data_IF_318969045437
#
_entry.id   IF_318969045437
#
_cell.length_a   1.000
_cell.length_b   1.000
_cell.length_c   1.000
_cell.angle_alpha   90.00
_cell.angle_beta   90.00
_cell.angle_gamma   90.00
#
_symmetry.space_group_name_H-M   'P 1'
#
loop_
_entity.id
_entity.type
_entity.pdbx_description
1 polymer ?
#
# COMPACT_ATOMS: atom_id res chain seq x y z
N UNK A 1 -7.89 22.17 -28.79
CA UNK A 1 -8.07 20.59 -29.20
C UNK A 1 -7.84 19.42 -27.95
N UNK A 2 -8.40 18.71 -27.57
CA UNK A 2 -7.59 17.76 -26.77
C UNK A 2 -6.47 17.29 -26.89
N UNK A 3 -5.68 16.95 -26.62
CA UNK A 3 -4.02 16.09 -26.95
C UNK A 3 -4.28 15.09 -26.77
N UNK A 4 -4.61 13.69 -27.30
CA UNK A 4 -4.10 12.43 -27.36
C UNK A 4 -2.94 12.22 -26.59
N UNK A 5 -3.07 11.75 -25.61
CA UNK A 5 -1.03 10.98 -25.19
C UNK A 5 -0.40 9.63 -26.29
N UNK A 6 0.90 9.70 -25.32
CA UNK A 6 1.70 8.65 -26.06
C UNK A 6 1.35 7.65 -25.61
N UNK A 7 1.54 6.17 -25.72
CA UNK A 7 0.95 4.94 -25.15
C UNK A 7 1.76 5.09 -23.98
N UNK A 8 1.09 4.37 -23.40
CA UNK A 8 0.84 4.47 -21.64
C UNK A 8 0.50 3.21 -21.06
N UNK A 9 1.21 2.35 -20.42
CA UNK A 9 1.18 0.83 -19.69
C UNK A 9 -0.13 1.33 -18.60
N UNK A 10 -1.26 0.50 -19.07
CA UNK A 10 -1.67 0.63 -17.64
C UNK A 10 -2.54 -0.67 -17.03
N UNK A 11 -1.75 -1.96 -17.50
CA UNK A 11 -1.85 -3.03 -17.05
C UNK A 11 -0.86 -3.98 -17.11
N UNK A 12 -0.23 -5.03 -16.40
CA UNK A 12 0.50 -5.99 -16.63
C UNK A 12 0.07 -7.35 -16.36
N UNK A 13 0.34 -8.52 -17.13
CA UNK A 13 -0.15 -9.73 -16.50
C UNK A 13 0.41 -9.85 -15.62
N UNK A 14 -0.79 -10.99 -14.17
CA UNK A 14 -0.12 -11.70 -13.18
C UNK A 14 -0.46 -11.08 -12.06
N UNK A 15 0.02 -11.58 -10.72
CA UNK A 15 -1.01 -10.85 -9.58
C UNK A 15 -0.77 -9.13 -9.91
N UNK A 16 -1.82 -8.83 -9.24
CA UNK A 16 -2.22 -7.27 -8.48
C UNK A 16 -2.38 -7.04 -7.26
N UNK A 17 -2.05 -5.43 -6.95
CA UNK A 17 -1.89 -5.72 -5.36
C UNK A 17 -3.04 -5.86 -4.51
N UNK A 18 -4.26 -6.24 -4.89
CA UNK A 18 -5.43 -6.13 -4.25
C UNK A 18 -5.80 -7.30 -4.41
N UNK A 19 -4.82 -8.75 -4.78
CA UNK A 19 -5.48 -10.06 -4.93
C UNK A 19 -5.40 -10.82 -6.20
N UNK A 20 -6.09 -9.59 -6.96
CA UNK A 20 -6.58 -10.41 -8.20
C UNK A 20 -5.96 -11.21 -9.34
N UNK A 21 -6.08 -11.76 -10.02
CA UNK A 21 -4.86 -12.18 -11.30
C UNK A 21 -5.93 -11.26 -12.50
N UNK A 22 -4.36 -10.43 -13.40
CA UNK A 22 -4.69 -10.11 -14.65
C UNK A 22 -4.20 -11.28 -15.73
N UNK A 23 -5.24 -11.70 -16.52
CA UNK A 23 -4.64 -12.66 -17.40
C UNK A 23 -3.95 -12.35 -18.67
N UNK A 24 -3.46 -13.09 -19.05
CA UNK A 24 -2.58 -13.09 -20.50
C UNK A 24 -4.23 -12.75 -21.76
N UNK A 25 -5.05 -13.29 -21.79
CA UNK A 25 -5.79 -13.44 -22.48
C UNK A 25 -6.75 -12.33 -22.31
N UNK A 26 -7.21 -11.84 -20.51
CA UNK A 26 -7.72 -10.81 -20.62
C UNK A 26 -7.31 -9.27 -21.45
N UNK A 27 -5.93 -9.32 -21.55
CA UNK A 27 -5.10 -8.33 -22.08
C UNK A 27 -5.04 -8.38 -23.95
N UNK A 28 -4.91 -9.54 -23.96
CA UNK A 28 -5.53 -9.87 -25.61
C UNK A 28 -6.57 -9.56 -26.02
N UNK A 29 -7.64 -9.97 -25.55
CA UNK A 29 -9.12 -9.68 -25.57
C UNK A 29 -9.44 -8.18 -25.50
N UNK A 30 -9.06 -7.43 -24.20
CA UNK A 30 -9.30 -6.36 -24.41
C UNK A 30 -8.71 -5.12 -25.54
N UNK A 31 -7.44 -5.43 -25.96
CA UNK A 31 -6.79 -5.07 -26.58
C UNK A 31 -7.29 -5.01 -28.25
N UNK A 32 -7.33 -6.91 -28.36
CA UNK A 32 -8.15 -6.58 -29.93
C UNK A 32 -10.00 -6.37 -30.26
N UNK A 33 -10.36 -5.94 -29.10
CA UNK A 33 -11.56 -5.85 -29.78
C UNK A 33 -12.17 -3.83 -29.18
N UNK A 34 -11.50 -3.66 -28.59
CA UNK A 34 -11.35 -2.04 -27.88
C UNK A 34 -11.89 -1.36 -28.93
N UNK A 35 -12.96 -0.85 -28.97
CA UNK A 35 -13.79 -0.01 -30.11
C UNK A 35 -14.74 1.18 -29.19
N UNK A 36 -13.97 2.51 -29.19
CA UNK A 36 -14.64 3.72 -28.77
C UNK A 36 -16.25 3.91 -29.14
N UNK A 37 -16.29 3.30 -30.73
CA UNK A 37 -18.15 3.40 -30.82
C UNK A 37 -18.74 2.18 -30.30
N UNK A 38 -18.30 1.17 -29.77
CA UNK A 38 -18.67 0.31 -29.33
C UNK A 38 -19.09 0.62 -27.39
N UNK A 39 -18.35 0.93 -26.90
CA UNK A 39 -17.93 1.13 -25.57
C UNK A 39 -16.95 2.30 -25.26
N UNK A 40 -17.05 3.40 -24.69
CA UNK A 40 -15.78 3.90 -24.34
C UNK A 40 -15.39 3.96 -23.27
N UNK A 41 -14.42 3.54 -22.98
CA UNK A 41 -14.39 3.43 -21.36
C UNK A 41 -13.33 5.29 -21.21
N UNK A 42 -14.42 5.64 -20.16
CA UNK A 42 -14.11 7.16 -19.17
C UNK A 42 -13.26 6.53 -18.56
N UNK A 43 -12.25 7.97 -17.95
CA UNK A 43 -11.41 7.93 -16.87
C UNK A 43 -12.27 8.74 -15.75
N UNK A 44 -11.90 7.78 -14.78
CA UNK A 44 -13.16 8.01 -13.46
C UNK A 44 -11.78 8.47 -12.16
N UNK A 45 -12.07 9.25 -11.18
CA UNK A 45 -11.09 9.76 -10.48
C UNK A 45 -11.57 8.47 -9.23
N UNK A 46 -10.27 7.70 -9.33
CA UNK A 46 -10.24 6.19 -8.04
C UNK A 46 -11.58 5.85 -7.69
N UNK A 47 -11.87 5.12 -9.06
CA UNK A 47 -13.00 4.83 -9.86
C UNK A 47 -14.43 4.78 -9.19
N UNK A 48 -14.63 6.20 -9.00
CA UNK A 48 -15.76 6.86 -8.03
C UNK A 48 -16.75 7.32 -9.56
N UNK A 49 -17.69 7.28 -9.35
CA UNK A 49 -19.24 8.12 -10.27
C UNK A 49 -20.38 8.44 -9.53
N UNK A 50 -20.07 9.17 -8.40
CA UNK A 50 -21.32 9.74 -7.35
C UNK A 50 -21.55 11.07 -7.92
N UNK A 51 -22.23 11.54 -7.16
CA UNK A 51 -22.75 13.66 -7.05
C UNK A 51 -21.25 13.89 -5.81
N UNK A 52 -20.78 15.21 -6.27
CA UNK A 52 -19.62 15.66 -5.41
C UNK A 52 -18.23 14.82 -5.48
N UNK A 53 -17.91 13.85 -6.30
CA UNK A 53 -17.01 13.17 -6.73
C UNK A 53 -17.24 12.26 -7.58
N UNK A 54 -16.71 13.18 -8.71
CA UNK A 54 -15.71 12.99 -10.12
C UNK A 54 -17.04 13.15 -11.54
N UNK A 55 -17.00 14.26 -12.03
CA UNK A 55 -17.07 14.57 -13.54
C UNK A 55 -15.95 13.31 -13.95
N UNK A 56 -15.97 12.92 -15.38
CA UNK A 56 -14.91 11.76 -15.92
C UNK A 56 -13.83 12.57 -16.08
N UNK A 57 -12.98 11.99 -16.00
CA UNK A 57 -11.49 12.59 -16.46
C UNK A 57 -10.58 12.56 -17.81
N UNK A 58 -11.45 12.03 -18.78
CA UNK A 58 -11.10 12.55 -20.31
C UNK A 58 -11.88 10.48 -20.80
N UNK A 59 -11.08 10.44 -21.45
CA UNK A 59 -11.23 9.09 -22.24
C UNK A 59 -10.05 8.38 -22.55
N UNK A 60 -10.37 7.07 -22.45
CA UNK A 60 -9.15 6.01 -23.26
C UNK A 60 -9.74 5.92 -24.45
N UNK A 61 -8.44 6.21 -25.56
CA UNK A 61 -8.93 6.53 -26.59
C UNK A 61 -8.55 5.02 -27.69
N UNK A 62 -7.44 4.53 -27.81
CA UNK A 62 -6.65 3.19 -28.19
C UNK A 62 -6.67 2.34 -27.35
N UNK A 63 -6.18 1.08 -27.71
CA UNK A 63 -5.56 -0.40 -27.20
C UNK A 63 -4.43 -0.72 -27.93
N UNK A 64 -3.56 -1.66 -27.28
CA UNK A 64 -3.00 -2.33 -27.90
C UNK A 64 -2.31 -3.44 -26.63
N UNK A 65 -1.25 -4.75 -27.17
CA UNK A 65 -0.78 -5.79 -25.71
C UNK A 65 0.26 -5.82 -26.92
N UNK A 66 1.18 -5.66 -25.73
CA UNK A 66 2.57 -5.82 -26.43
C UNK A 66 4.02 -6.35 -25.28
N UNK A 67 4.68 -7.28 -25.40
CA UNK A 67 5.53 -7.89 -24.70
C UNK A 67 6.36 -6.94 -23.99
N UNK A 68 6.70 -6.79 -22.42
CA UNK A 68 7.70 -5.97 -22.43
C UNK A 68 8.56 -6.09 -21.08
N UNK A 69 9.53 -7.11 -21.10
CA UNK A 69 9.95 -7.53 -19.91
C UNK A 69 9.70 -9.14 -19.56
N UNK A 70 9.28 -9.98 -20.27
CA UNK A 70 9.03 -11.03 -20.38
C UNK A 70 7.49 -11.17 -19.89
N UNK A 71 6.58 -10.18 -19.83
CA UNK A 71 5.19 -10.21 -19.77
C UNK A 71 4.42 -9.57 -20.66
N UNK A 72 3.33 -9.66 -20.82
CA UNK A 72 2.40 -9.09 -21.77
C UNK A 72 1.74 -8.06 -20.96
N UNK A 73 1.80 -6.94 -21.50
CA UNK A 73 1.03 -5.51 -20.99
C UNK A 73 -0.28 -5.19 -22.32
N UNK A 74 -0.79 -4.24 -21.42
CA UNK A 74 -1.65 -3.61 -22.04
C UNK A 74 -1.35 -2.20 -21.87
N UNK A 75 -1.14 -1.21 -23.13
CA UNK A 75 -1.16 -0.27 -23.55
C UNK A 75 -2.36 0.17 -23.98
N UNK A 76 -2.40 1.94 -23.47
CA UNK A 76 -3.60 2.40 -23.60
C UNK A 76 -3.23 4.10 -24.54
N UNK A 77 -3.54 4.56 -25.27
CA UNK A 77 -3.69 6.30 -25.32
C UNK A 77 -4.47 6.84 -24.95
N UNK A 78 -4.14 7.85 -24.09
CA UNK A 78 -5.29 8.67 -22.90
C UNK A 78 -5.72 10.28 -24.05
N UNK A 79 -7.37 10.33 -23.64
CA UNK A 79 -7.61 12.02 -23.96
C UNK A 79 -8.06 12.76 -22.92
N UNK A 80 -7.14 13.02 -22.29
CA UNK A 80 -7.47 13.64 -20.76
C UNK A 80 -8.17 15.08 -20.80
N UNK A 81 -8.91 15.11 -20.33
CA UNK A 81 -9.60 16.56 -20.36
C UNK A 81 -9.40 17.37 -18.90
N UNK A 82 -9.59 18.62 -19.02
CA UNK A 82 -9.29 19.83 -17.86
C UNK A 82 -8.56 19.15 -16.20
N UNK A 83 -10.00 18.69 -15.78
CA UNK A 83 -9.56 17.93 -14.66
C UNK A 83 -8.64 17.02 -14.34
N UNK A 84 -7.98 15.80 -15.51
CA UNK A 84 -7.41 15.51 -15.20
C UNK A 84 -5.78 15.91 -15.62
N UNK A 85 -5.78 16.92 -16.44
CA UNK A 85 -4.56 18.14 -16.37
C UNK A 85 -4.18 18.61 -15.63
N UNK A 86 -5.48 19.32 -14.46
CA UNK A 86 -5.17 19.89 -13.27
C UNK A 86 -4.29 18.96 -12.20
N UNK A 87 -5.46 17.61 -12.49
CA UNK A 87 -4.78 16.79 -11.22
C UNK A 87 -3.12 16.38 -11.38
N UNK A 88 -3.13 15.90 -12.59
CA UNK A 88 -1.55 15.38 -12.86
C UNK A 88 -0.42 17.02 -12.80
N UNK A 89 -1.08 18.25 -12.93
CA UNK A 89 0.16 19.27 -12.47
C UNK A 89 0.01 19.42 -11.11
N UNK A 90 -0.75 19.04 -9.99
CA UNK A 90 -0.64 19.06 -9.02
C UNK A 90 -0.07 17.74 -8.21
N UNK A 91 0.78 17.13 -9.44
CA UNK A 91 0.92 15.78 -9.15
C UNK A 91 0.13 14.35 -8.33
N UNK A 92 -1.08 14.87 -8.91
CA UNK A 92 -1.75 13.73 -8.14
C UNK A 92 -2.47 12.71 -8.86
N UNK A 93 -3.10 11.89 -8.93
CA UNK A 93 -3.53 10.48 -9.62
C UNK A 93 -2.57 10.23 -10.75
N UNK A 94 -1.18 9.80 -10.38
CA UNK A 94 -0.05 9.83 -11.40
C UNK A 94 -0.43 8.10 -11.80
N UNK A 95 -1.41 7.33 -11.42
CA UNK A 95 -1.86 5.89 -12.41
C UNK A 95 -2.19 5.82 -12.54
N UNK A 96 -2.81 4.25 -12.84
CA UNK A 96 -3.67 4.18 -13.68
C UNK A 96 -4.65 2.73 -13.18
N UNK A 97 -5.68 2.51 -13.28
CA UNK A 97 -6.00 0.92 -12.47
C UNK A 97 -7.01 0.49 -13.39
N UNK A 98 -7.34 -0.64 -14.56
CA UNK A 98 -7.95 -1.00 -15.48
C UNK A 98 -9.34 -1.56 -14.22
N UNK A 99 -10.63 -1.52 -15.39
CA UNK A 99 -11.90 -1.92 -15.41
C UNK A 99 -12.01 -2.88 -16.16
N UNK A 100 -11.89 -4.21 -16.08
CA UNK A 100 -11.80 -4.88 -17.01
C UNK A 100 -13.23 -5.94 -16.64
N UNK A 101 -14.03 -6.40 -17.67
CA UNK A 101 -15.35 -7.24 -17.21
C UNK A 101 -14.76 -8.10 -18.36
N UNK A 102 -14.42 -9.66 -17.29
CA UNK A 102 -13.94 -10.61 -18.11
C UNK A 102 -14.89 -11.42 -19.19
N UNK A 103 -16.87 -10.69 -19.05
CA UNK A 103 -18.05 -11.60 -19.51
C UNK A 103 -18.43 -10.41 -20.32
N UNK A 104 -17.95 -9.70 -21.52
CA UNK A 104 -18.82 -8.39 -21.79
C UNK A 104 -19.86 -8.90 -22.54
N UNK A 105 -20.71 -8.19 -21.86
CA UNK A 105 -22.29 -8.90 -22.79
C UNK A 105 -22.60 -10.46 -22.28
N UNK A 106 -22.18 -11.08 -21.71
CA UNK A 106 -22.34 -12.35 -21.76
C UNK A 106 -22.06 -13.47 -22.99
N UNK A 107 -21.02 -12.53 -23.82
CA UNK A 107 -20.56 -12.99 -24.91
C UNK A 107 -18.73 -14.20 -24.32
N UNK A 108 -18.12 -14.17 -23.38
CA UNK A 108 -17.36 -14.79 -22.59
C UNK A 108 -16.01 -13.97 -22.90
N UNK A 109 -16.11 -12.95 -23.64
CA UNK A 109 -14.92 -11.99 -23.63
C UNK A 109 -14.62 -11.04 -22.92
N UNK A 110 -13.03 -10.39 -22.41
CA UNK A 110 -13.13 -9.56 -21.75
C UNK A 110 -12.72 -7.86 -22.29
N UNK A 111 -13.60 -6.74 -21.84
CA UNK A 111 -13.48 -5.58 -22.30
C UNK A 111 -13.02 -4.58 -21.59
N UNK A 112 -12.66 -3.53 -22.10
CA UNK A 112 -12.53 -2.72 -21.07
C UNK A 112 -13.70 -1.50 -20.95
N UNK A 113 -13.97 -1.49 -19.63
CA UNK A 113 -15.00 -0.59 -19.30
C UNK A 113 -14.65 0.77 -18.59
N UNK A 114 -13.71 0.69 -18.10
CA UNK A 114 -13.35 1.79 -17.35
C UNK A 114 -11.93 1.85 -17.52
N UNK A 115 -11.36 3.44 -16.95
CA UNK A 115 -10.01 3.56 -16.22
C UNK A 115 -10.04 4.39 -15.14
N UNK A 116 -9.75 4.21 -13.63
CA UNK A 116 -9.54 4.64 -13.06
C UNK A 116 -8.39 6.14 -12.89
N UNK A 117 -8.35 6.92 -13.01
CA UNK A 117 -6.91 7.84 -12.24
C UNK A 117 -6.42 7.42 -10.51
N UNK A 118 -5.41 7.27 -10.20
CA UNK A 118 -5.39 6.77 -8.98
C UNK A 118 -3.80 6.91 -8.41
N UNK A 119 -3.35 7.14 -7.22
CA UNK A 119 -2.04 6.89 -6.50
C UNK A 119 -2.38 5.49 -5.99
N UNK A 120 -3.21 4.71 -6.03
CA UNK A 120 -3.15 3.68 -5.55
C UNK A 120 -3.19 2.11 -6.56
N UNK A 121 -2.49 2.50 -7.62
CA UNK A 121 -3.47 1.44 -8.50
C UNK A 121 -3.37 0.00 -7.88
N UNK A 122 -4.02 -1.07 -8.21
CA UNK A 122 -4.22 -2.28 -8.13
C UNK A 122 -3.50 -2.87 -9.22
N UNK A 123 -3.42 -2.50 -10.69
CA UNK A 123 -2.80 -3.14 -11.54
C UNK A 123 -1.52 -2.67 -11.66
N UNK A 124 0.00 -3.40 -11.59
CA UNK A 124 1.15 -3.63 -11.46
C UNK A 124 2.03 -3.24 -12.60
N UNK A 125 3.19 -2.79 -12.44
CA UNK A 125 4.09 -2.26 -13.69
C UNK A 125 3.29 -0.70 -14.24
N UNK A 126 2.19 -0.46 -13.99
CA UNK A 126 1.74 1.07 -14.81
C UNK A 126 2.64 2.07 -15.04
N UNK A 127 2.72 2.94 -16.19
CA UNK A 127 3.28 3.77 -16.31
C UNK A 127 2.65 5.50 -15.45
N UNK A 128 4.00 5.88 -14.96
CA UNK A 128 3.67 7.42 -14.24
C UNK A 128 3.08 8.02 -15.54
N UNK A 129 1.81 8.67 -15.12
CA UNK A 129 0.96 10.07 -15.83
C UNK A 129 1.93 11.02 -15.87
N UNK A 130 2.53 11.69 -17.33
CA UNK A 130 2.72 13.06 -16.91
C UNK A 130 2.25 13.45 -18.36
N UNK A 131 1.77 14.68 -18.38
CA UNK A 131 1.10 15.41 -19.59
C UNK A 131 1.92 16.40 -19.50
N UNK A 132 3.02 16.70 -19.68
CA UNK A 132 4.11 17.60 -19.58
C UNK A 132 4.88 17.85 -20.70
N UNK A 133 4.62 18.18 -21.86
CA UNK A 133 5.91 18.31 -22.61
C UNK A 133 7.47 19.04 -22.11
N UNK A 134 8.42 17.86 -21.99
CA UNK A 134 9.83 18.39 -22.38
C UNK A 134 10.34 18.12 -23.70
N UNK A 135 10.56 19.29 -24.63
CA UNK A 135 10.85 19.16 -25.73
C UNK A 135 12.02 18.29 -25.77
N UNK A 136 11.91 16.91 -26.32
CA UNK A 136 12.65 15.97 -26.99
C UNK A 136 12.87 14.74 -25.64
N UNK A 137 12.34 14.46 -24.11
CA UNK A 137 12.64 13.18 -23.25
C UNK A 137 11.28 13.18 -23.44
N UNK A 138 11.08 11.98 -23.52
CA UNK A 138 10.10 10.68 -22.95
C UNK A 138 10.52 10.01 -21.24
N UNK A 139 10.28 10.54 -20.55
CA UNK A 139 10.61 10.09 -19.10
C UNK A 139 9.78 8.80 -18.82
N UNK A 140 9.96 7.02 -19.49
CA UNK A 140 9.57 6.40 -19.08
C UNK A 140 9.49 6.00 -18.02
N UNK A 141 9.01 6.58 -16.71
CA UNK A 141 8.98 6.02 -15.47
C UNK A 141 7.86 5.23 -15.09
N UNK A 142 8.25 3.88 -15.44
CA UNK A 142 6.98 2.93 -14.51
C UNK A 142 7.05 2.56 -13.22
N UNK A 143 6.16 2.55 -12.62
CA UNK A 143 6.03 1.81 -11.03
C UNK A 143 6.50 0.44 -11.02
N UNK A 144 7.16 -0.05 -10.86
CA UNK A 144 7.99 -1.37 -11.03
C UNK A 144 7.46 -1.37 -9.19
N UNK A 145 5.99 -1.62 -8.88
CA UNK A 145 6.21 -1.87 -7.42
C UNK A 145 5.74 -3.65 -7.87
N UNK A 146 6.99 -4.52 -7.17
CA UNK A 146 7.78 -5.56 -7.41
C UNK A 146 8.30 -6.08 -8.42
N UNK A 147 9.60 -5.55 -8.57
CA UNK A 147 10.62 -6.44 -9.33
C UNK A 147 11.38 -7.33 -7.01
N UNK A 148 11.37 -8.20 -7.15
CA UNK A 148 12.24 -8.77 -6.28
C UNK A 148 13.56 -8.00 -5.89
N UNK A 149 13.86 -7.32 -5.44
CA UNK A 149 14.46 -6.23 -4.62
C UNK A 149 15.57 -7.16 -3.99
N UNK A 150 16.45 -7.76 -4.23
CA UNK A 150 17.35 -8.91 -3.99
C UNK A 150 18.19 -7.43 -3.05
N UNK A 151 17.89 -7.58 -1.78
CA UNK A 151 18.55 -6.58 -0.81
C UNK A 151 19.60 -7.17 -0.12
N UNK A 152 20.15 -8.53 -0.74
CA UNK A 152 21.46 -9.24 -0.24
C UNK A 152 22.65 -7.82 -0.28
N UNK A 153 22.61 -7.12 -0.67
CA UNK A 153 23.82 -6.12 -0.92
C UNK A 153 23.73 -4.90 -0.10
N UNK A 154 22.56 -4.77 0.52
CA UNK A 154 22.28 -3.86 1.06
C UNK A 154 21.90 -3.23 2.60
N UNK A 155 21.89 -4.48 2.88
CA UNK A 155 21.51 -4.90 4.45
C UNK A 155 22.59 -5.07 5.62
N UNK A 156 23.08 -4.58 6.43
CA UNK A 156 23.85 -4.34 7.38
C UNK A 156 23.93 -5.82 8.43
N UNK A 157 24.11 -6.71 9.55
CA UNK A 157 24.46 -7.74 9.65
C UNK A 157 23.26 -7.90 10.60
N UNK A 158 22.96 -6.17 11.35
CA UNK A 158 21.40 -6.43 11.39
C UNK A 158 20.14 -6.55 11.26
N UNK A 159 19.99 -6.02 9.83
CA UNK A 159 18.83 -5.80 9.13
C UNK A 159 18.53 -7.55 9.11
N UNK A 160 19.32 -7.92 8.40
CA UNK A 160 19.44 -9.79 8.15
C UNK A 160 18.82 -9.88 9.54
N UNK A 161 19.51 -10.16 10.86
CA UNK A 161 18.89 -10.27 12.16
C UNK A 161 17.13 -10.33 12.57
N UNK A 162 16.85 -8.65 12.17
CA UNK A 162 15.57 -8.68 12.20
C UNK A 162 14.61 -9.12 11.15
N UNK A 163 15.21 -9.41 9.87
CA UNK A 163 14.35 -10.16 8.61
C UNK A 163 14.21 -10.91 8.98
N UNK A 164 15.38 -11.99 9.59
CA UNK A 164 15.03 -13.36 10.02
C UNK A 164 14.41 -13.61 11.34
N UNK A 165 14.33 -12.89 11.95
CA UNK A 165 13.43 -13.07 13.36
C UNK A 165 11.85 -12.63 13.03
N UNK A 166 11.67 -11.41 12.19
CA UNK A 166 10.56 -11.34 11.93
C UNK A 166 9.68 -12.40 11.09
N UNK A 167 10.62 -13.39 10.14
CA UNK A 167 9.90 -14.72 9.50
C UNK A 167 9.76 -15.24 10.71
N UNK A 168 10.28 -15.75 11.44
CA UNK A 168 10.32 -16.92 12.21
C UNK A 168 9.08 -16.37 13.46
N UNK A 169 8.73 -14.96 13.42
CA UNK A 169 7.47 -14.74 14.19
C UNK A 169 6.52 -14.81 13.67
N UNK A 170 6.44 -14.88 11.91
CA UNK A 170 5.30 -15.12 11.52
C UNK A 170 4.96 -16.26 10.62
N UNK A 171 5.82 -17.11 11.16
CA UNK A 171 5.31 -18.42 10.47
C UNK A 171 4.84 -19.00 11.59
N UNK A 172 3.23 -18.73 12.12
CA UNK A 172 2.91 -19.86 12.37
C UNK A 172 1.77 -20.62 11.88
N UNK A 173 2.28 -22.01 11.62
CA UNK A 173 2.24 -23.03 11.03
C UNK A 173 2.33 -23.17 9.98
N UNK A 174 3.11 -24.13 8.94
CA UNK A 174 3.44 -24.69 7.96
C UNK A 174 4.95 -25.40 8.32
N UNK A 175 5.23 -26.60 8.23
CA UNK A 175 6.42 -27.13 8.43
C UNK A 175 6.73 -27.19 6.71
N UNK A 176 8.18 -27.35 6.48
CA UNK A 176 8.41 -27.57 5.34
C UNK A 176 9.38 -28.52 5.09
N UNK A 177 9.27 -29.16 4.28
CA UNK A 177 10.26 -30.79 4.70
C UNK A 177 11.56 -30.17 3.81
N UNK A 178 12.90 -31.02 4.83
CA UNK A 178 14.26 -30.54 5.05
C UNK A 178 14.86 -31.04 3.71
N UNK A 179 15.91 -29.80 3.42
CA UNK A 179 16.98 -31.45 3.62
C UNK A 179 18.25 -30.85 4.54
N UNK A 180 19.14 -31.47 5.33
CA UNK A 180 19.79 -32.13 6.15
C UNK A 180 21.32 -30.56 5.95
N UNK A 181 21.19 -29.57 7.22
CA UNK A 181 22.57 -29.61 8.51
C UNK A 181 22.18 -29.00 9.91
N UNK A 182 22.10 -29.54 10.80
CA UNK A 182 21.95 -29.00 12.35
C UNK A 182 23.33 -28.19 12.54
N UNK A 183 23.01 -26.67 12.90
CA UNK A 183 24.09 -26.02 13.98
C UNK A 183 22.58 -25.54 14.59
N UNK A 184 22.48 -26.00 16.35
CA UNK A 184 21.32 -25.74 17.13
C UNK A 184 22.14 -24.52 17.68
N UNK A 185 21.26 -24.00 17.18
CA UNK A 185 21.20 -22.48 17.92
C UNK A 185 19.79 -21.79 18.54
N UNK A 186 19.67 -22.67 19.49
CA UNK A 186 18.49 -22.45 20.98
C UNK A 186 18.38 -21.25 21.32
N UNK A 187 17.74 -19.97 20.58
CA UNK A 187 17.37 -19.09 20.88
C UNK A 187 16.64 -19.15 22.12
N UNK A 188 16.96 -19.10 23.41
CA UNK A 188 16.61 -19.46 24.55
C UNK A 188 15.05 -18.76 24.69
N UNK A 189 13.89 -18.89 24.83
CA UNK A 189 12.85 -17.72 25.19
C UNK A 189 13.04 -16.70 26.07
N UNK A 190 13.91 -16.73 26.57
CA UNK A 190 14.18 -15.68 28.01
C UNK A 190 15.01 -14.47 27.07
N UNK A 191 16.13 -15.19 25.92
CA UNK A 191 16.91 -13.76 25.44
C UNK A 191 15.57 -13.16 24.47
N UNK A 192 14.79 -13.57 23.76
CA UNK A 192 13.82 -13.35 23.00
C UNK A 192 12.76 -12.36 23.95
N UNK A 193 12.51 -12.68 24.66
CA UNK A 193 11.51 -11.56 25.85
C UNK A 193 12.49 -10.06 26.45
N UNK A 194 13.68 -11.09 26.54
CA UNK A 194 14.34 -9.87 26.87
C UNK A 194 15.11 -8.69 25.66
N UNK A 195 15.20 -9.28 24.27
CA UNK A 195 15.26 -8.45 23.08
C UNK A 195 13.86 -8.00 22.69
N UNK A 196 12.74 -8.33 22.92
CA UNK A 196 11.29 -7.84 22.29
C UNK A 196 11.00 -6.42 23.97
N UNK A 197 11.61 -6.52 24.92
CA UNK A 197 11.17 -5.84 25.76
C UNK A 197 12.14 -4.30 25.92
N UNK A 198 13.40 -4.82 25.26
CA UNK A 198 13.73 -4.03 25.30
C UNK A 198 14.15 -2.87 24.08
N UNK A 199 13.39 -3.47 22.71
CA UNK A 199 13.13 -3.07 21.73
C UNK A 199 11.99 -2.15 22.16
N UNK A 200 10.97 -2.34 22.53
CA UNK A 200 9.76 -1.98 22.77
C UNK A 200 10.02 -1.03 23.68
N UNK A 201 11.13 -0.68 25.00
CA UNK A 201 10.98 0.28 25.56
C UNK A 201 11.86 1.48 24.85
N UNK A 202 12.40 1.00 24.30
CA UNK A 202 13.32 1.81 23.27
C UNK A 202 12.34 2.73 22.45
N UNK A 203 11.50 1.95 21.44
CA UNK A 203 10.58 2.65 20.61
C UNK A 203 9.59 3.73 21.94
N UNK A 204 9.26 3.44 22.95
CA UNK A 204 8.58 4.13 23.71
C UNK A 204 9.49 5.15 23.97
N UNK A 205 10.45 5.22 24.15
CA UNK A 205 11.79 6.55 24.25
C UNK A 205 11.51 7.20 23.22
N UNK A 206 11.83 6.66 22.25
CA UNK A 206 12.01 7.57 20.95
C UNK A 206 10.86 7.91 20.21
N UNK A 207 9.85 7.41 20.45
CA UNK A 207 8.46 8.34 19.90
C UNK A 207 7.92 9.03 21.08
N UNK A 208 8.35 8.82 22.87
CA UNK A 208 7.84 10.12 23.26
C UNK A 208 9.26 11.10 23.30
N UNK A 209 10.45 11.05 22.68
CA UNK A 209 11.47 11.90 22.71
C UNK A 209 10.55 12.78 20.94
N UNK A 210 10.66 12.14 20.21
CA UNK A 210 10.10 12.95 18.80
C UNK A 210 9.03 13.70 18.83
N UNK A 211 8.16 13.26 19.79
CA UNK A 211 6.77 14.07 20.25
C UNK A 211 6.67 15.25 20.96
N UNK A 212 8.33 15.39 22.08
CA UNK A 212 8.32 16.37 22.37
C UNK A 212 9.11 17.26 21.77
N UNK A 213 10.02 16.67 21.21
CA UNK A 213 10.95 17.49 19.94
C UNK A 213 9.71 18.45 19.17
N UNK A 214 9.04 17.70 18.21
CA UNK A 214 8.13 18.01 17.67
C UNK A 214 7.31 19.49 18.48
N UNK A 215 6.59 19.20 19.20
CA UNK A 215 6.27 20.26 20.15
C UNK A 215 6.26 21.35 20.43
N UNK A 216 7.82 21.29 20.87
CA UNK A 216 8.87 21.95 21.52
C UNK A 216 9.55 22.98 20.48
N UNK A 217 9.15 22.40 18.67
CA UNK A 217 9.70 23.30 17.89
C UNK A 217 8.53 24.53 17.59
N UNK A 218 7.32 24.55 18.19
CA UNK A 218 6.44 25.63 18.04
C UNK A 218 6.30 26.92 18.80
N UNK A 219 7.42 26.71 19.96
CA UNK A 219 7.64 28.32 20.81
C UNK A 219 8.66 29.32 20.27
N UNK A 220 8.47 29.69 19.43
CA UNK A 220 9.43 31.09 19.08
C UNK A 220 8.05 32.36 18.78
N UNK A 221 8.14 33.41 19.24
CA UNK A 221 7.09 34.38 18.62
C UNK A 221 7.74 35.47 17.53
N UNK A 222 7.41 35.38 16.67
CA UNK A 222 7.58 36.70 15.50
C UNK A 222 6.05 37.10 15.31
N UNK A 223 6.16 38.58 16.28
CA UNK A 223 5.20 39.20 15.87
C UNK A 223 4.75 40.81 15.30
N UNK A 224 4.01 41.01 14.38
CA UNK A 224 4.05 42.62 14.32
C UNK A 224 3.52 42.70 12.25
N UNK A 225 2.97 43.00 12.06
CA UNK A 225 2.09 44.11 11.86
C UNK A 225 0.42 44.06 11.66
N UNK A 226 -0.21 44.10 12.43
CA UNK A 226 -2.22 44.78 11.74
C UNK A 226 -1.89 46.21 11.74
N UNK A 227 -2.93 47.07 11.40
CA UNK A 227 -4.60 46.76 11.65
C UNK A 227 -5.24 46.73 9.83
N UNK A 228 -6.50 46.60 10.14
CA UNK A 228 -8.04 46.66 10.28
C UNK A 228 -8.94 46.07 9.81
N UNK A 229 -10.35 46.54 11.01
CA UNK A 229 -11.67 45.72 11.34
C UNK A 229 -13.05 46.15 10.64
N UNK A 230 -14.29 45.57 11.11
CA UNK A 230 -14.33 44.63 11.28
C UNK A 230 -15.49 43.62 10.89
N UNK A 231 -16.12 42.66 11.30
CA UNK A 231 -17.21 42.30 11.76
C UNK A 231 -17.60 40.78 11.78
N UNK A 232 -18.61 40.00 12.12
CA UNK A 232 -19.42 38.73 12.33
C UNK A 232 -18.11 37.25 12.90
N UNK A 233 -18.14 36.99 14.42
CA UNK A 233 -18.80 36.15 14.94
C UNK A 233 -18.48 34.34 14.41
N UNK A 234 -17.15 33.95 14.91
CA UNK A 234 -17.53 32.42 15.59
C UNK A 234 -15.99 32.14 16.25
N UNK A 235 -16.89 31.75 17.67
CA UNK A 235 -16.00 31.33 18.48
C UNK A 235 -14.80 30.71 18.62
N UNK A 236 -13.65 30.96 18.48
CA UNK A 236 -12.40 30.40 18.10
C UNK A 236 -11.80 29.39 19.36
N UNK A 237 -11.69 28.68 19.52
CA UNK A 237 -11.15 27.45 19.95
C UNK A 237 -9.40 28.19 19.82
N UNK A 238 -8.71 28.83 21.31
CA UNK A 238 -7.47 29.07 21.36
C UNK A 238 -6.96 27.80 21.15
N UNK A 239 -5.35 28.00 20.96
CA UNK A 239 -4.19 26.90 20.59
C UNK A 239 -4.33 25.84 22.14
N UNK A 240 -4.42 26.69 23.36
CA UNK A 240 -4.64 26.22 24.26
C UNK A 240 -5.66 25.26 24.35
N UNK A 241 -7.06 25.13 24.25
CA UNK A 241 -7.87 24.62 23.86
C UNK A 241 -7.51 23.51 22.87
N UNK A 242 -6.87 23.21 21.92
CA UNK A 242 -6.75 22.30 20.80
C UNK A 242 -5.26 21.45 21.68
N UNK A 243 -4.46 22.07 22.77
CA UNK A 243 -3.56 20.80 22.86
C UNK A 243 -3.95 20.36 23.73
N UNK A 244 -4.73 20.79 24.72
CA UNK A 244 -5.59 20.11 26.16
C UNK A 244 -5.94 19.14 25.51
N UNK A 245 -6.77 19.68 24.67
CA UNK A 245 -8.18 18.69 23.62
C UNK A 245 -7.16 17.42 23.08
N UNK A 246 -5.87 17.73 22.33
CA UNK A 246 -5.56 16.78 21.66
C UNK A 246 -4.38 15.47 22.90
N UNK A 247 -3.83 15.83 23.93
CA UNK A 247 -3.27 15.73 24.81
C UNK A 247 -4.79 14.74 25.93
N UNK A 248 -6.11 14.96 25.89
CA UNK A 248 -7.13 14.22 26.68
C UNK A 248 -7.77 13.06 25.61
N UNK A 249 -7.36 13.24 24.18
CA UNK A 249 -7.45 12.10 23.26
C UNK A 249 -6.29 11.41 23.42
N UNK A 250 -4.98 11.71 23.44
CA UNK A 250 -3.96 10.81 23.32
C UNK A 250 -3.53 10.23 24.58
N UNK A 251 -4.41 10.54 25.97
CA UNK A 251 -4.25 9.77 27.17
C UNK A 251 -5.03 8.51 27.31
N UNK A 252 -5.87 8.13 26.75
CA UNK A 252 -6.82 6.57 26.83
C UNK A 252 -5.68 6.08 25.79
N UNK A 253 -5.12 6.33 24.33
CA UNK A 253 -4.37 5.48 23.49
C UNK A 253 -3.32 5.17 24.55
N UNK A 254 -2.46 5.67 25.49
CA UNK A 254 -1.32 5.55 25.53
C UNK A 254 -1.45 4.26 27.52
N UNK A 255 -3.00 4.60 27.94
CA UNK A 255 -3.09 3.44 28.60
C UNK A 255 -3.36 2.33 28.24
N UNK A 256 -4.28 2.53 26.98
CA UNK A 256 -4.12 1.14 26.12
C UNK A 256 -3.09 0.41 25.40
N UNK A 257 -1.96 1.15 24.99
CA UNK A 257 -0.74 0.74 25.45
C UNK A 257 -0.26 -0.18 26.21
N UNK A 258 -0.35 0.81 27.42
CA UNK A 258 0.02 0.12 28.37
C UNK A 258 -0.60 -1.08 29.20
N UNK A 259 -1.61 -0.94 28.91
CA UNK A 259 -2.76 -2.29 28.95
C UNK A 259 -2.25 -3.38 28.36
N UNK A 260 -1.90 -3.33 26.83
CA UNK A 260 -1.51 -4.12 26.27
C UNK A 260 0.03 -4.72 26.71
N UNK A 261 0.75 -4.01 26.87
CA UNK A 261 2.27 -4.68 27.92
C UNK A 261 1.60 -5.09 29.23
N UNK A 262 1.04 -4.77 29.89
CA UNK A 262 0.86 -5.85 30.81
C UNK A 262 -0.21 -7.50 30.53
N UNK A 263 -0.98 -7.26 29.36
CA UNK A 263 -1.64 -8.02 28.98
C UNK A 263 -0.56 -9.58 28.00
N UNK A 264 0.43 -8.85 27.58
CA UNK A 264 1.62 -9.59 27.06
C UNK A 264 2.46 -9.88 28.03
N UNK A 265 2.86 -9.19 29.34
CA UNK A 265 3.43 -9.64 30.03
C UNK A 265 2.29 -11.27 31.20
N UNK A 266 1.35 -10.65 30.92
CA UNK A 266 0.51 -12.04 31.69
C UNK A 266 0.37 -13.17 30.53
N UNK A 267 0.04 -13.00 29.41
CA UNK A 267 0.37 -14.25 28.68
C UNK A 267 1.75 -14.77 28.24
N UNK A 268 2.30 -14.22 28.76
CA UNK A 268 4.10 -14.85 28.96
C UNK A 268 4.32 -15.84 30.20
N UNK A 269 3.22 -15.74 31.50
CA UNK A 269 3.25 -16.46 32.31
C UNK A 269 2.46 -17.98 31.94
N UNK A 270 3.27 -19.17 32.01
CA UNK A 270 2.33 -19.99 31.90
C UNK A 270 1.57 -20.19 32.90
N UNK A 271 0.25 -20.77 33.06
CA UNK A 271 -0.71 -21.31 34.28
C UNK A 271 -0.42 -22.87 34.16
N UNK A 272 -0.34 -23.04 35.59
CA UNK A 272 -0.57 -24.99 35.99
C UNK A 272 -1.49 -25.21 35.01
N UNK A 273 -0.92 -26.87 34.32
CA UNK A 273 -1.79 -27.28 33.81
C UNK A 273 -2.77 -27.21 31.96
N UNK A 274 -1.59 -26.28 31.60
CA UNK A 274 -1.88 -25.54 30.20
C UNK A 274 -1.79 -26.42 29.23
N UNK A 275 -0.63 -27.64 29.17
CA UNK A 275 -0.10 -28.66 28.94
C UNK A 275 -1.16 -29.94 28.66
N UNK A 276 -1.39 -29.84 27.33
CA UNK A 276 -2.04 -31.70 27.18
C UNK A 276 -1.72 -32.53 27.83
N UNK A 277 -2.62 -33.31 28.73
CA UNK A 277 -2.09 -34.60 29.15
C UNK A 277 -1.40 -35.69 27.55
N UNK A 278 0.39 -36.15 28.05
CA UNK A 278 0.77 -37.18 27.40
C UNK A 278 -0.31 -38.90 26.76
N UNK A 279 -1.55 -38.44 26.48
CA UNK A 279 -2.22 -39.78 25.98
C UNK A 279 -2.01 -40.36 24.51
N UNK A 280 -0.64 -39.78 24.63
CA UNK A 280 -0.46 -40.22 22.98
C UNK A 280 0.88 -41.03 22.94
N UNK A 281 1.57 -41.57 23.90
CA UNK A 281 3.32 -42.22 24.12
C UNK A 281 2.22 -43.98 24.25
N UNK A 282 1.40 -44.58 23.50
CA UNK A 282 1.26 -45.75 23.55
C UNK A 282 1.71 -46.69 22.43
N UNK A 283 3.10 -47.09 22.51
CA UNK A 283 3.40 -47.93 21.69
C UNK A 283 2.51 -49.31 21.73
N UNK A 284 1.52 -49.32 20.64
CA UNK A 284 1.01 -50.43 19.65
C UNK A 284 0.79 -50.88 18.50
N UNK A 285 1.33 -50.36 17.29
CA UNK A 285 0.95 -51.12 16.36
C UNK A 285 1.70 -51.79 15.74
N UNK A 286 2.02 -53.33 16.03
CA UNK A 286 2.69 -54.48 14.36
C UNK A 286 1.60 -54.26 13.35
N UNK A 287 2.40 -54.43 12.04
CA UNK A 287 1.90 -54.56 10.74
C UNK A 287 1.58 -56.36 10.69
N UNK A 288 0.00 -56.52 10.03
CA UNK A 288 -0.07 -57.99 9.37
C UNK A 288 -0.48 -57.41 8.18
#
# INVERSE_FOLDING_TARGET
MPKISDWKIIATEGPTVDGRKITREWIEQMAANYDTKEYTALIWPEHRRFYGYGENWGKVVELKAEEKDGKLRLFAKLEPNDYMLEANRKKQKLFTSIEPNPDYKGEGRCYLMGLAATDSPASTGTSLLQFSRKQGETTELECSALEEIDFSACFTKKDRFFAAFNEFFSSGDEEPETPSKVEDTEVTEEQLKAALKEQFSAFKGEFKKELKEEFNLQATPEQSETPETPDKQNAGATVEQFSTTLEAQLKPLLEKVDGLETKFNQLSKEVPGQEPNDAGNGDDYSPV
#
